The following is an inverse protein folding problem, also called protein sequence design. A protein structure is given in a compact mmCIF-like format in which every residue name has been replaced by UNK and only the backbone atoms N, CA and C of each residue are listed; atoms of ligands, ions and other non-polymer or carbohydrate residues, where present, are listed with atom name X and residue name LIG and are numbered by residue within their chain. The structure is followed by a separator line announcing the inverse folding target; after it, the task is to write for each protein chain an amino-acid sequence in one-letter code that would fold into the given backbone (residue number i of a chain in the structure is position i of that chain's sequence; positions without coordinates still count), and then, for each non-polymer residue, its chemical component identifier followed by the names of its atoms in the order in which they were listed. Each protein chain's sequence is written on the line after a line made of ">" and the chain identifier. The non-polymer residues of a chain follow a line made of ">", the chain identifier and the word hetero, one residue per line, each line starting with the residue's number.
data_IF_460857641494
#
_entry.id   IF_460857641494
#
_cell.length_a   1.000
_cell.length_b   1.000
_cell.length_c   1.000
_cell.angle_alpha   90.00
_cell.angle_beta   90.00
_cell.angle_gamma   90.00
#
_symmetry.space_group_name_H-M   'P 1'
#
loop_
_entity.id
_entity.type
_entity.pdbx_description
1 polymer ?
#
# COMPACT_ATOMS: atom_id res chain seq x y z
N UNK A 1 33.15 51.17 64.08
CA UNK A 1 33.24 50.02 64.42
C UNK A 1 32.84 48.81 63.22
N UNK A 2 33.71 48.73 62.32
CA UNK A 2 34.04 48.09 61.30
C UNK A 2 34.66 46.54 61.60
N UNK A 3 34.13 45.47 61.33
CA UNK A 3 34.25 44.49 61.63
C UNK A 3 34.22 43.33 60.13
N UNK A 4 34.79 42.08 59.75
CA UNK A 4 34.81 41.96 58.46
C UNK A 4 34.37 41.45 57.24
N UNK A 5 34.45 41.25 56.17
CA UNK A 5 33.87 40.25 55.16
C UNK A 5 34.60 38.93 55.32
N UNK A 6 33.73 37.99 55.89
CA UNK A 6 33.90 36.88 55.46
C UNK A 6 33.54 36.09 54.21
N UNK A 7 35.09 35.93 53.82
CA UNK A 7 35.07 34.65 52.88
C UNK A 7 34.77 33.48 52.79
N UNK A 8 33.52 33.00 51.98
CA UNK A 8 33.50 31.53 52.11
C UNK A 8 33.71 30.57 51.21
N UNK A 9 34.15 30.48 49.92
CA UNK A 9 34.84 29.98 48.97
C UNK A 9 34.22 28.46 49.09
N UNK A 10 33.02 28.12 48.58
CA UNK A 10 32.86 27.05 48.20
C UNK A 10 31.96 26.75 47.06
N UNK A 11 31.72 27.28 45.96
CA UNK A 11 30.57 26.59 44.92
C UNK A 11 30.78 25.40 44.63
N UNK A 12 30.05 24.20 45.57
CA UNK A 12 30.38 22.82 44.93
C UNK A 12 29.89 22.87 43.87
N UNK A 13 30.34 22.94 42.18
CA UNK A 13 29.73 22.01 41.50
C UNK A 13 29.62 20.75 41.37
N UNK A 14 28.34 20.34 41.87
CA UNK A 14 27.84 18.96 41.34
C UNK A 14 28.06 18.73 39.97
N UNK A 15 29.22 17.81 39.71
CA UNK A 15 29.26 16.80 38.76
C UNK A 15 27.86 16.21 38.16
N UNK A 16 27.12 17.00 37.40
CA UNK A 16 26.09 16.05 36.81
C UNK A 16 26.65 14.96 36.00
N UNK A 17 26.58 13.65 36.48
CA UNK A 17 27.15 12.70 35.47
C UNK A 17 26.64 12.26 34.42
N UNK A 18 27.64 12.82 32.69
CA UNK A 18 27.17 12.56 31.53
C UNK A 18 25.64 11.63 31.03
N UNK A 19 24.89 12.86 30.72
CA UNK A 19 23.31 11.79 29.89
C UNK A 19 24.03 11.54 28.85
N UNK A 20 24.53 10.07 28.78
CA UNK A 20 24.53 9.53 27.64
C UNK A 20 23.03 9.43 26.88
N UNK A 21 23.41 10.77 25.92
CA UNK A 21 22.27 10.32 24.65
C UNK A 21 22.36 9.36 24.13
N UNK A 22 22.00 8.28 24.27
CA UNK A 22 21.99 7.31 23.71
C UNK A 22 20.50 7.62 22.47
N UNK A 23 20.86 7.41 20.89
CA UNK A 23 20.13 7.96 19.83
C UNK A 23 18.65 6.93 20.54
N UNK A 24 17.82 6.82 19.75
CA UNK A 24 16.35 6.22 20.83
C UNK A 24 16.34 4.98 19.51
N UNK A 25 17.66 4.61 18.55
CA UNK A 25 16.82 3.17 17.65
C UNK A 25 18.30 2.78 17.11
N UNK A 26 18.97 2.66 18.17
CA UNK A 26 20.27 1.95 18.78
C UNK A 26 19.78 0.92 19.83
N UNK A 27 18.39 0.43 19.80
CA UNK A 27 18.45 -0.75 21.10
C UNK A 27 18.31 -1.86 19.86
N UNK A 28 18.97 -3.00 19.90
CA UNK A 28 18.55 -4.82 20.68
C UNK A 28 17.92 -4.71 19.20
N UNK A 29 17.89 -5.24 18.26
CA UNK A 29 17.26 -6.46 17.02
C UNK A 29 17.75 -8.20 17.76
N UNK A 30 17.41 -8.33 18.83
CA UNK A 30 16.66 -9.51 19.57
C UNK A 30 15.77 -9.31 19.13
N UNK A 31 15.56 -10.87 18.01
CA UNK A 31 14.14 -11.65 18.14
C UNK A 31 13.16 -11.78 19.40
N UNK A 32 12.89 -11.23 19.67
CA UNK A 32 11.00 -10.82 20.77
C UNK A 32 10.95 -12.01 20.22
N UNK A 33 11.20 -13.14 20.76
CA UNK A 33 9.97 -14.65 20.66
C UNK A 33 8.45 -14.06 21.02
N UNK A 34 7.65 -13.40 20.25
CA UNK A 34 6.66 -12.85 20.83
C UNK A 34 5.64 -13.81 21.64
N UNK A 35 5.36 -13.62 22.52
CA UNK A 35 4.09 -14.68 23.00
C UNK A 35 2.80 -14.92 22.03
N UNK A 36 2.24 -15.89 22.02
CA UNK A 36 1.67 -16.38 21.15
C UNK A 36 0.01 -15.61 21.58
N UNK A 37 -0.42 -15.17 22.73
CA UNK A 37 -1.15 -13.94 23.54
C UNK A 37 -0.83 -12.78 23.08
N UNK A 38 0.33 -12.25 23.17
CA UNK A 38 0.64 -10.95 22.40
C UNK A 38 0.61 -10.56 20.55
N UNK A 39 0.47 -11.64 20.67
CA UNK A 39 0.53 -11.73 19.02
C UNK A 39 -1.54 -11.79 18.40
N UNK A 40 -2.15 -12.28 19.25
CA UNK A 40 -3.54 -12.09 19.12
C UNK A 40 -4.21 -11.39 19.93
N UNK A 41 -3.44 -10.34 20.62
CA UNK A 41 -3.98 -9.29 21.03
C UNK A 41 -4.10 -7.69 19.99
N UNK A 42 -2.24 -8.00 19.11
CA UNK A 42 -1.95 -7.06 18.34
C UNK A 42 -2.92 -7.50 17.21
N UNK A 43 -3.33 -8.44 16.55
CA UNK A 43 -3.87 -8.66 15.71
C UNK A 43 -5.41 -8.17 15.54
N UNK A 44 -5.87 -8.79 17.08
CA UNK A 44 -7.27 -7.91 17.39
C UNK A 44 -7.17 -6.66 17.10
N UNK A 45 -6.32 -5.96 17.55
CA UNK A 45 -6.32 -4.48 17.50
C UNK A 45 -6.02 -4.05 16.53
N UNK A 46 -5.49 -4.81 15.37
CA UNK A 46 -5.40 -4.16 13.93
C UNK A 46 -6.56 -4.60 13.39
N UNK A 47 -7.27 -5.74 13.36
CA UNK A 47 -8.67 -5.96 13.05
C UNK A 47 -9.68 -4.77 13.21
N UNK A 48 -9.73 -4.40 14.51
CA UNK A 48 -10.53 -3.34 15.17
C UNK A 48 -10.44 -2.14 14.67
N UNK A 49 -9.14 -1.70 14.12
CA UNK A 49 -9.38 -0.59 13.47
C UNK A 49 -9.00 -0.31 11.65
N UNK A 50 -9.45 -1.80 11.16
CA UNK A 50 -9.29 -2.39 10.05
C UNK A 50 -10.78 -1.59 10.06
N UNK A 51 -12.15 -2.43 10.89
CA UNK A 51 -13.26 -2.79 11.09
C UNK A 51 -13.80 -1.07 11.16
N UNK A 52 -13.36 -0.46 12.28
CA UNK A 52 -13.70 0.80 12.48
C UNK A 52 -13.62 1.97 11.38
N UNK A 53 -12.47 1.65 10.23
CA UNK A 53 -12.27 2.67 9.18
C UNK A 53 -12.76 1.69 8.26
N UNK A 54 -13.17 0.90 8.38
CA UNK A 54 -13.92 0.34 7.12
C UNK A 54 -16.33 1.32 7.22
N UNK A 55 -16.29 0.68 8.75
CA UNK A 55 -17.47 1.75 9.17
C UNK A 55 -17.72 2.82 9.03
N UNK A 56 -16.22 3.62 9.30
CA UNK A 56 -16.52 5.23 9.35
C UNK A 56 -16.43 5.47 7.46
N UNK A 57 -16.30 4.81 6.83
CA UNK A 57 -16.52 4.98 5.22
C UNK A 57 -17.87 5.01 5.20
N UNK A 58 -18.61 6.69 4.45
CA UNK A 58 -19.59 6.87 3.82
C UNK A 58 -20.56 5.70 2.86
N UNK A 59 -21.25 4.98 2.77
CA UNK A 59 -21.81 4.12 2.25
C UNK A 59 -22.07 4.68 0.90
N UNK A 60 -22.19 6.12 0.26
CA UNK A 60 -22.13 6.58 -1.05
C UNK A 60 -20.68 6.19 -1.80
N UNK A 61 -19.62 6.76 -0.72
CA UNK A 61 -18.30 6.38 -0.70
C UNK A 61 -17.70 4.33 -1.47
N UNK A 62 -18.15 3.82 -0.84
CA UNK A 62 -18.30 2.58 -0.72
C UNK A 62 -19.11 2.20 -2.58
N UNK A 63 -19.93 2.24 -2.48
CA UNK A 63 -20.94 2.14 -3.94
C UNK A 63 -20.18 2.65 -4.70
N UNK A 64 -19.43 4.06 -4.53
CA UNK A 64 -18.40 5.11 -6.00
C UNK A 64 -17.34 3.69 -5.86
N UNK A 65 -16.88 3.24 -5.52
CA UNK A 65 -14.92 2.91 -5.05
C UNK A 65 -15.29 1.40 -5.61
N UNK A 66 -16.21 0.43 -4.58
CA UNK A 66 -15.64 -0.85 -4.49
C UNK A 66 -16.18 -1.31 -5.93
N UNK A 67 -17.22 -1.07 -6.87
CA UNK A 67 -17.32 -1.47 -8.50
C UNK A 67 -15.90 -1.19 -9.25
N UNK A 68 -15.26 -0.30 -9.09
CA UNK A 68 -14.05 0.04 -9.87
C UNK A 68 -12.78 -0.69 -9.34
N UNK A 69 -12.79 -0.96 -7.97
CA UNK A 69 -11.59 -1.48 -7.17
C UNK A 69 -11.65 -3.66 -7.92
N UNK A 70 -13.41 -3.74 -7.76
CA UNK A 70 -13.79 -5.39 -8.84
C UNK A 70 -12.90 -5.48 -10.39
N UNK A 71 -13.37 -4.09 -10.61
CA UNK A 71 -13.06 -3.50 -12.30
C UNK A 71 -11.66 -4.19 -12.46
N UNK A 72 -11.06 -3.61 -11.37
CA UNK A 72 -9.62 -3.79 -11.85
C UNK A 72 -9.09 -4.55 -11.31
N UNK A 73 -9.60 -5.79 -10.26
CA UNK A 73 -9.06 -7.25 -9.87
C UNK A 73 -9.03 -8.15 -11.37
N UNK A 74 -10.59 -7.44 -11.70
CA UNK A 74 -10.49 -8.90 -12.95
C UNK A 74 -10.30 -8.28 -14.40
N UNK A 75 -9.39 -7.13 -14.49
CA UNK A 75 -8.52 -6.62 -15.80
C UNK A 75 -7.59 -7.10 -15.66
N UNK A 76 -6.78 -7.34 -14.09
CA UNK A 76 -5.64 -7.95 -13.40
C UNK A 76 -5.61 -9.75 -13.83
N UNK A 77 -6.63 -9.82 -13.57
CA UNK A 77 -6.98 -11.85 -13.88
C UNK A 77 -7.08 -11.54 -15.37
N UNK A 78 -7.76 -10.99 -15.91
CA UNK A 78 -7.69 -11.20 -17.75
C UNK A 78 -6.18 -10.92 -18.11
N UNK A 79 -5.83 -9.73 -17.93
CA UNK A 79 -4.09 -9.58 -18.63
C UNK A 79 -2.91 -10.23 -18.05
N UNK A 80 -3.10 -10.47 -16.63
CA UNK A 80 -1.87 -10.98 -16.29
C UNK A 80 -2.31 -12.25 -15.23
N UNK A 81 -2.38 -13.11 -15.94
CA UNK A 81 -3.29 -14.22 -15.37
C UNK A 81 -2.16 -15.27 -14.95
N UNK A 82 -0.76 -15.19 -15.51
CA UNK A 82 0.28 -16.03 -14.62
C UNK A 82 0.82 -15.41 -13.99
N UNK A 83 1.08 -14.23 -13.56
CA UNK A 83 1.74 -12.89 -12.77
C UNK A 83 1.33 -13.27 -11.45
N UNK A 84 2.20 -13.42 -10.15
CA UNK A 84 2.17 -13.75 -9.17
C UNK A 84 2.00 -12.28 -8.36
N UNK A 85 2.14 -11.87 -8.52
CA UNK A 85 2.35 -9.80 -8.32
C UNK A 85 0.97 -9.26 -9.44
N UNK A 86 0.02 -10.04 -9.48
CA UNK A 86 -0.80 -9.25 -10.64
C UNK A 86 -1.88 -7.86 -9.99
N UNK A 87 -1.67 -8.52 -9.00
CA UNK A 87 -2.96 -6.95 -8.17
C UNK A 87 -2.21 -6.15 -7.85
N UNK A 88 -0.84 -6.25 -7.61
CA UNK A 88 0.29 -4.71 -7.68
C UNK A 88 0.45 -3.64 -8.88
N UNK A 89 0.14 -2.53 -7.70
CA UNK A 89 -0.12 -1.45 -9.01
C UNK A 89 1.29 -0.51 -9.25
N UNK A 90 1.32 -1.26 -10.72
CA UNK A 90 2.36 -1.26 -11.37
C UNK A 90 1.95 0.14 -12.30
N UNK A 91 2.83 1.40 -12.70
CA UNK A 91 2.63 2.45 -13.69
C UNK A 91 2.32 2.02 -15.06
N UNK A 92 2.86 0.71 -15.51
CA UNK A 92 2.09 0.10 -17.05
C UNK A 92 0.92 -0.64 -17.00
N UNK A 93 0.52 -0.88 -15.75
CA UNK A 93 -0.81 -1.51 -15.52
C UNK A 93 -1.85 -0.16 -15.18
N UNK A 94 -1.21 0.58 -14.73
CA UNK A 94 -2.73 1.69 -14.48
C UNK A 94 -2.80 2.31 -15.99
N UNK A 95 -1.64 2.28 -16.89
CA UNK A 95 -1.31 3.40 -17.83
C UNK A 95 -2.41 2.56 -18.95
N UNK A 96 -2.29 1.64 -18.94
CA UNK A 96 -3.17 0.59 -19.78
C UNK A 96 -4.42 0.87 -19.40
N UNK A 97 -5.23 0.20 -17.96
CA UNK A 97 -6.42 0.38 -17.52
C UNK A 97 -6.79 1.71 -17.88
N UNK A 98 -6.76 2.74 -17.01
CA UNK A 98 -6.94 4.13 -17.90
C UNK A 98 -7.05 4.34 -18.98
N UNK A 99 -5.88 3.60 -20.23
CA UNK A 99 -6.06 4.04 -21.50
C UNK A 99 -7.72 3.17 -21.70
N UNK A 100 -7.87 2.05 -21.46
CA UNK A 100 -9.10 1.57 -21.81
C UNK A 100 -10.18 2.12 -21.20
N UNK A 101 -9.62 2.00 -20.11
CA UNK A 101 -11.27 3.43 -19.26
C UNK A 101 -11.63 4.58 -19.75
N UNK A 102 -11.12 5.02 -20.90
CA UNK A 102 -10.85 6.54 -21.79
C UNK A 102 -11.60 6.05 -23.24
N UNK A 103 -11.50 4.88 -23.20
CA UNK A 103 -11.53 4.81 -25.17
C UNK A 103 -12.97 3.40 -25.13
N UNK A 104 -12.86 2.63 -24.14
CA UNK A 104 -14.32 1.78 -23.81
C UNK A 104 -15.82 2.09 -24.15
N UNK A 105 -16.63 1.60 -24.64
CA UNK A 105 -18.47 2.15 -24.68
C UNK A 105 -18.44 2.73 -23.18
N UNK A 106 -19.45 4.07 -23.33
CA UNK A 106 -19.81 4.59 -22.09
C UNK A 106 -21.50 4.00 -21.86
N UNK A 107 -21.18 3.19 -20.93
CA UNK A 107 -22.02 2.69 -19.93
C UNK A 107 -23.47 3.27 -20.35
N UNK A 108 -24.18 3.06 -20.18
CA UNK A 108 -25.60 3.46 -20.32
C UNK A 108 -25.86 3.88 -18.91
N UNK A 109 -26.44 4.78 -18.76
CA UNK A 109 -27.03 5.10 -17.16
C UNK A 109 -27.94 4.58 -16.69
N UNK A 110 -27.77 3.73 -15.35
CA UNK A 110 -28.41 2.69 -14.59
C UNK A 110 -28.57 1.11 -15.76
N UNK A 111 -27.79 0.99 -16.28
CA UNK A 111 -28.07 -0.35 -17.49
C UNK A 111 -27.55 -1.83 -16.91
N UNK A 112 -26.82 -1.62 -15.75
CA UNK A 112 -25.52 -3.18 -15.34
C UNK A 112 -26.06 -3.79 -13.86
N UNK A 113 -27.34 -4.13 -13.36
CA UNK A 113 -27.92 -4.39 -12.06
C UNK A 113 -27.46 -6.02 -12.31
N UNK A 114 -28.19 -6.38 -13.35
CA UNK A 114 -27.82 -7.91 -13.72
C UNK A 114 -26.18 -8.58 -13.72
N UNK A 115 -25.57 -7.38 -14.14
CA UNK A 115 -23.93 -8.03 -14.81
C UNK A 115 -23.43 -7.64 -12.97
N UNK A 116 -23.89 -6.55 -12.26
CA UNK A 116 -22.91 -6.34 -11.05
C UNK A 116 -23.76 -7.56 -10.10
N UNK A 117 -25.37 -8.41 -10.56
CA UNK A 117 -25.87 -9.36 -9.19
C UNK A 117 -24.38 -10.82 -10.19
N UNK A 118 -24.02 -10.78 -10.82
CA UNK A 118 -23.42 -11.92 -11.56
C UNK A 118 -21.48 -11.73 -11.23
N UNK A 119 -21.68 -10.84 -10.38
CA UNK A 119 -20.86 -10.25 -9.75
C UNK A 119 -19.21 -9.82 -11.33
N UNK A 120 -19.41 -9.35 -12.26
CA UNK A 120 -18.98 -8.95 -13.67
C UNK A 120 -19.17 -7.62 -13.71
N UNK A 121 -17.77 -6.94 -13.80
CA UNK A 121 -17.56 -5.32 -13.72
C UNK A 121 -16.91 -5.14 -14.92
N UNK A 122 -15.80 -6.43 -15.27
CA UNK A 122 -14.83 -5.83 -16.31
C UNK A 122 -15.19 -6.74 -17.51
N UNK A 123 -14.79 -6.13 -19.00
CA UNK A 123 -15.60 -6.11 -20.22
C UNK A 123 -14.30 -6.67 -21.02
N UNK A 124 -13.87 -8.04 -20.73
CA UNK A 124 -12.74 -8.93 -21.25
C UNK A 124 -12.68 -9.06 -22.94
N UNK A 125 -13.61 -8.81 -23.75
CA UNK A 125 -14.26 -8.80 -25.03
C UNK A 125 -13.83 -7.28 -25.49
N UNK A 126 -14.52 -6.51 -25.13
CA UNK A 126 -14.38 -4.91 -25.35
C UNK A 126 -12.88 -4.85 -25.16
N UNK A 127 -11.79 -5.03 -24.18
CA UNK A 127 -10.80 -4.82 -23.83
C UNK A 127 -10.11 -5.31 -25.39
N UNK A 128 -10.18 -6.94 -25.38
CA UNK A 128 -9.34 -7.53 -26.67
C UNK A 128 -9.54 -6.81 -27.67
N UNK A 129 -10.67 -6.40 -28.22
CA UNK A 129 -10.88 -6.01 -29.52
C UNK A 129 -10.23 -4.33 -29.31
N UNK A 130 -10.55 -3.54 -28.38
CA UNK A 130 -9.47 -1.98 -28.21
C UNK A 130 -8.51 -2.10 -28.46
N UNK A 131 -7.94 -3.44 -27.48
CA UNK A 131 -6.54 -3.40 -27.60
C UNK A 131 -5.78 -4.42 -28.51
N UNK A 132 -6.50 -4.94 -29.60
CA UNK A 132 -5.69 -5.26 -30.62
C UNK A 132 -5.35 -5.21 -31.62
N UNK A 133 -5.13 -3.24 -32.07
CA UNK A 133 -4.31 -2.49 -32.78
C UNK A 133 -3.62 -2.48 -32.25
N UNK A 134 -3.56 -2.34 -31.08
CA UNK A 134 -2.07 -1.91 -30.27
C UNK A 134 -1.03 -3.03 -29.58
N UNK A 135 -1.59 -4.70 -30.19
CA UNK A 135 -0.93 -5.27 -29.57
C UNK A 135 0.12 -5.56 -30.29
N UNK A 136 0.29 -5.23 -31.42
CA UNK A 136 1.73 -4.98 -31.95
C UNK A 136 3.05 -3.97 -31.41
N UNK A 137 2.26 -2.56 -30.72
CA UNK A 137 2.77 -1.45 -30.30
C UNK A 137 3.15 -1.83 -28.41
N UNK A 138 3.12 -2.84 -27.78
CA UNK A 138 3.17 -3.69 -26.85
C UNK A 138 3.97 -3.26 -25.89
N UNK A 139 4.42 -2.01 -25.48
CA UNK A 139 5.42 -1.54 -24.74
C UNK A 139 5.63 -2.63 -23.42
N UNK A 140 4.35 -3.23 -23.12
CA UNK A 140 3.93 -4.13 -21.94
C UNK A 140 4.66 -5.64 -22.12
N UNK A 141 4.18 -5.75 -23.13
CA UNK A 141 4.54 -7.14 -23.33
C UNK A 141 6.48 -7.56 -23.60
N UNK A 142 7.10 -6.43 -24.76
CA UNK A 142 8.25 -6.70 -24.22
C UNK A 142 9.34 -6.16 -23.84
N UNK A 143 8.72 -5.45 -22.58
CA UNK A 143 9.65 -5.02 -21.09
C UNK A 143 9.43 -6.44 -20.08
N UNK A 144 8.50 -6.88 -20.25
CA UNK A 144 8.33 -8.54 -19.25
C UNK A 144 9.23 -9.52 -19.99
N UNK A 145 9.08 -9.76 -21.47
CA UNK A 145 10.24 -10.62 -21.92
C UNK A 145 11.23 -10.11 -22.54
N UNK A 146 11.69 -9.39 -21.79
CA UNK A 146 13.74 -8.43 -21.91
C UNK A 146 14.02 -8.41 -20.98
N UNK A 147 13.32 -8.60 -19.34
CA UNK A 147 13.84 -8.33 -18.07
C UNK A 147 14.95 -9.29 -18.24
N UNK A 148 16.45 -8.27 -18.37
CA UNK A 148 17.69 -9.61 -17.38
C UNK A 148 17.27 -10.01 -16.83
N UNK A 149 17.61 -11.14 -16.57
CA UNK A 149 17.59 -12.22 -15.30
C UNK A 149 19.13 -11.41 -15.18
N UNK A 150 18.87 -10.95 -14.01
CA UNK A 150 20.12 -10.60 -12.85
C UNK A 150 20.20 -11.66 -12.19
N UNK A 151 21.00 -12.41 -12.51
CA UNK A 151 22.28 -13.52 -11.50
C UNK A 151 22.68 -12.90 -10.88
N UNK A 152 22.12 -12.78 -9.53
CA UNK A 152 22.64 -12.77 -7.97
C UNK A 152 23.79 -13.65 -8.23
N UNK A 153 24.95 -12.83 -8.49
CA UNK A 153 26.14 -13.80 -8.01
C UNK A 153 26.83 -12.58 -6.63
N UNK A 154 26.41 -13.32 -5.66
CA UNK A 154 27.11 -13.33 -4.09
C UNK A 154 26.46 -13.98 -3.29
#
# INVERSE_FOLDING_TARGET
>A
MDEPRQDATQRRVELVPDVVLTRPWEANNVPQIQNPAALNLETALQQFVIDLREDGEPENTKKAYLPKLKEWFQYCDHVYPTDPYKYNMNFDKIYLFMFFQTFRQQKKRGGNRQLQQQDIYFDAEAYDNLMRPFAGLSLGQRLLENAPHVEANL
#
